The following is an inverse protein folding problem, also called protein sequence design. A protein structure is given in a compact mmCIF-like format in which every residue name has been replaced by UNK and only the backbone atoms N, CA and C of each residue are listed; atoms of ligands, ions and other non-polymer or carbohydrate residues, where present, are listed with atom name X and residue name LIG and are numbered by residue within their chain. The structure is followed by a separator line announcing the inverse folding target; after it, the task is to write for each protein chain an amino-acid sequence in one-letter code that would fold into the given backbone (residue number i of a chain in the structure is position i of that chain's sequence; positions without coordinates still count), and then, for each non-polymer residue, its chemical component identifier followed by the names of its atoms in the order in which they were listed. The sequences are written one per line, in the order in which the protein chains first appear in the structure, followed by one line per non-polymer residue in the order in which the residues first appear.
data_IF_027113790851
#
_entry.id   IF_027113790851
#
_cell.length_a   1.000
_cell.length_b   1.000
_cell.length_c   1.000
_cell.angle_alpha   90.00
_cell.angle_beta   90.00
_cell.angle_gamma   90.00
#
_symmetry.space_group_name_H-M   'P 1'
#
loop_
_entity.id
_entity.type
_entity.pdbx_description
1 polymer ?
#
# COMPACT_ATOMS: atom_id res chain seq x y z
N UNK A 1 0.79 -11.75 -6.59
CA UNK A 1 0.37 -10.06 -6.13
C UNK A 1 1.02 -9.62 -5.24
N UNK A 2 1.72 -7.95 -5.20
CA UNK A 2 2.41 -7.89 -4.25
C UNK A 2 1.83 -5.65 -4.17
N UNK A 3 2.03 -5.93 -3.09
CA UNK A 3 1.87 -4.33 -2.47
C UNK A 3 3.24 -3.26 -3.37
N UNK A 4 3.44 -2.43 -4.12
CA UNK A 4 4.47 -1.65 -4.46
C UNK A 4 5.33 -1.09 -2.51
N UNK A 5 4.55 -0.85 -1.75
CA UNK A 5 4.81 -0.33 -0.24
C UNK A 5 5.97 -1.56 0.08
N UNK A 6 5.35 -2.55 0.09
CA UNK A 6 6.44 -3.78 0.15
C UNK A 6 7.82 -4.07 -0.07
N UNK A 7 7.76 -3.78 -1.47
CA UNK A 7 8.58 -3.92 -2.49
C UNK A 7 9.69 -2.67 -2.55
N UNK A 8 9.31 -1.53 -1.84
CA UNK A 8 10.17 -0.10 -1.74
C UNK A 8 11.49 0.11 -1.23
N UNK A 9 12.03 -0.48 -0.39
CA UNK A 9 13.33 -1.18 0.30
C UNK A 9 14.02 -1.38 -0.43
N UNK A 10 13.43 -2.58 -1.48
CA UNK A 10 14.85 -3.07 -2.83
C UNK A 10 14.20 -2.52 -4.04
N UNK A 11 13.76 -1.69 -4.50
CA UNK A 11 13.14 -0.85 -5.88
C UNK A 11 12.71 0.78 -5.26
N UNK A 12 13.76 1.15 -4.80
CA UNK A 12 13.53 2.76 -4.39
C UNK A 12 12.51 3.54 -5.17
N UNK A 13 12.42 3.31 -6.64
CA UNK A 13 11.52 3.99 -7.40
C UNK A 13 9.96 3.67 -6.98
N UNK A 14 9.39 2.51 -6.37
CA UNK A 14 8.61 2.16 -5.85
C UNK A 14 7.96 3.42 -5.05
N UNK A 15 9.07 3.76 -3.90
CA UNK A 15 8.51 5.60 -3.47
C UNK A 15 7.71 6.31 -3.73
N UNK A 16 7.82 6.43 -5.14
CA UNK A 16 7.04 7.54 -6.02
C UNK A 16 5.18 7.41 -5.27
N UNK A 17 4.99 5.85 -5.56
CA UNK A 17 3.57 5.90 -5.11
C UNK A 17 3.17 5.64 -3.27
N UNK A 18 4.67 5.74 -2.67
CA UNK A 18 4.05 5.93 -1.12
C UNK A 18 4.06 7.56 -1.02
N UNK A 19 3.99 8.94 -1.85
CA UNK A 19 4.32 9.87 -1.31
C UNK A 19 2.22 10.17 -0.85
N UNK A 20 2.73 11.02 0.43
CA UNK A 20 1.16 11.41 0.66
C UNK A 20 0.85 12.40 -0.01
N UNK A 21 -0.94 12.51 -0.50
CA UNK A 21 -1.62 13.12 -1.01
C UNK A 21 -0.74 13.06 -2.12
N UNK A 22 -0.40 12.38 -3.23
CA UNK A 22 0.48 12.78 -4.39
C UNK A 22 -1.00 12.92 -5.23
N UNK A 23 -1.92 12.18 -5.12
CA UNK A 23 -3.05 12.35 -6.26
C UNK A 23 -4.56 12.97 -5.65
N UNK A 24 -4.37 13.39 -4.18
CA UNK A 24 -5.54 13.87 -3.36
C UNK A 24 -6.24 15.29 -3.88
N UNK A 25 -5.34 16.05 -4.67
CA UNK A 25 -6.40 17.45 -5.21
C UNK A 25 -6.85 16.81 -6.59
N UNK A 26 -6.49 15.49 -7.43
CA UNK A 26 -7.12 14.96 -8.82
C UNK A 26 -8.40 15.13 -8.05
N UNK A 27 -9.56 15.35 -9.01
CA UNK A 27 -11.34 15.52 -8.97
C UNK A 27 -11.50 13.96 -9.20
N UNK A 28 -10.68 13.17 -9.92
CA UNK A 28 -10.34 11.57 -10.08
C UNK A 28 -9.28 11.22 -10.29
N UNK A 29 -9.12 10.71 -8.88
CA UNK A 29 -8.09 10.12 -8.17
C UNK A 29 -7.61 8.94 -8.64
N UNK A 30 -8.54 7.60 -8.89
CA UNK A 30 -8.56 6.53 -9.83
C UNK A 30 -8.32 6.86 -10.93
N UNK A 31 -8.99 7.77 -11.88
CA UNK A 31 -8.27 7.84 -13.39
C UNK A 31 -7.12 8.83 -13.31
N UNK A 32 -6.59 9.45 -12.03
CA UNK A 32 -4.98 9.55 -12.11
C UNK A 32 -3.93 8.73 -12.14
N UNK A 33 -4.06 8.12 -10.94
CA UNK A 33 -3.83 6.24 -10.85
C UNK A 33 -3.41 6.07 -12.29
N UNK A 34 -4.55 5.39 -13.04
CA UNK A 34 -4.48 4.66 -14.65
C UNK A 34 -3.70 5.56 -15.13
N UNK A 35 -3.35 6.57 -15.37
CA UNK A 35 -2.73 7.71 -16.42
C UNK A 35 -1.02 7.71 -16.21
N UNK A 36 -1.08 7.67 -14.11
CA UNK A 36 0.40 7.45 -14.34
C UNK A 36 0.88 5.89 -14.70
N UNK A 37 0.01 5.18 -14.30
CA UNK A 37 0.66 3.52 -14.81
C UNK A 37 1.05 3.38 -16.01
N UNK A 38 -0.44 3.75 -16.93
CA UNK A 38 -0.14 3.76 -18.19
C UNK A 38 1.21 4.67 -18.94
N UNK A 39 1.22 5.92 -17.96
CA UNK A 39 2.43 6.57 -18.84
C UNK A 39 3.53 6.08 -18.47
N UNK A 40 4.85 7.54 -18.63
CA UNK A 40 6.02 7.28 -18.64
C UNK A 40 6.36 6.60 -17.36
N UNK A 41 5.73 7.22 -16.10
CA UNK A 41 6.06 6.74 -14.76
C UNK A 41 5.74 5.08 -14.52
N UNK A 42 4.80 4.76 -15.54
CA UNK A 42 4.39 3.61 -15.05
C UNK A 42 5.12 2.33 -15.38
N UNK A 43 5.15 2.82 -16.77
CA UNK A 43 6.83 2.04 -17.25
C UNK A 43 8.24 2.13 -17.01
N UNK A 44 8.51 3.07 -15.90
CA UNK A 44 10.01 3.39 -15.41
C UNK A 44 9.71 2.37 -14.26
N UNK A 45 8.61 2.36 -13.44
CA UNK A 45 8.49 1.73 -12.54
C UNK A 45 8.51 -0.41 -13.05
N UNK A 46 7.44 -0.20 -13.96
CA UNK A 46 7.41 -2.02 -14.61
C UNK A 46 9.27 -2.39 -14.38
N UNK A 47 9.84 -1.51 -15.52
CA UNK A 47 11.19 -2.00 -15.49
C UNK A 47 11.95 -1.79 -14.66
N UNK A 48 11.84 -0.88 -13.83
CA UNK A 48 12.55 -1.46 -11.86
C UNK A 48 11.97 -2.86 -11.53
N UNK A 49 10.52 -3.44 -11.37
CA UNK A 49 10.12 -4.48 -11.13
C UNK A 49 10.88 -5.69 -11.71
N UNK A 50 11.00 -5.50 -13.12
CA UNK A 50 11.56 -6.56 -13.91
C UNK A 50 13.40 -6.61 -13.80
N UNK A 51 13.74 -5.82 -12.65
CA UNK A 51 15.34 -5.83 -12.97
C UNK A 51 15.38 -6.68 -11.91
N UNK A 52 14.25 -7.25 -11.13
CA UNK A 52 14.35 -8.21 -9.87
C UNK A 52 14.49 -9.46 -10.29
N UNK A 53 14.27 -9.74 -11.59
CA UNK A 53 14.19 -11.45 -12.12
C UNK A 53 13.25 -11.63 -12.03
N UNK A 54 11.37 -11.12 -12.14
CA UNK A 54 10.51 -10.95 -12.45
C UNK A 54 9.52 -10.56 -13.90
N UNK A 55 8.98 -11.05 -14.11
CA UNK A 55 8.09 -10.58 -15.48
C UNK A 55 6.77 -10.13 -14.77
N UNK A 56 6.64 -8.19 -15.47
CA UNK A 56 5.74 -7.40 -15.06
C UNK A 56 4.12 -7.92 -15.93
N UNK A 57 3.48 -8.33 -15.01
CA UNK A 57 2.18 -8.68 -16.05
C UNK A 57 0.99 -7.80 -15.93
N UNK A 58 0.74 -6.81 -14.82
CA UNK A 58 0.01 -5.84 -14.65
C UNK A 58 0.13 -5.29 -13.66
N UNK A 59 -0.80 -4.10 -13.50
CA UNK A 59 -1.11 -3.24 -12.44
C UNK A 59 -2.65 -3.54 -11.63
N UNK A 60 -2.70 -3.30 -10.47
CA UNK A 60 -3.98 -3.53 -9.35
C UNK A 60 -4.23 -2.63 -8.76
N UNK A 61 -5.21 -2.67 -8.23
CA UNK A 61 -5.41 -1.82 -7.17
C UNK A 61 -5.69 -1.91 -5.66
N UNK A 62 -5.56 -2.19 -4.41
CA UNK A 62 -5.87 -2.47 -3.23
C UNK A 62 -6.79 -1.03 -2.29
N UNK A 63 -6.76 0.29 -3.16
CA UNK A 63 -7.95 1.19 -2.38
C UNK A 63 -6.66 2.17 -1.79
N UNK A 64 -7.89 2.93 -1.18
CA UNK A 64 -7.07 4.30 -0.81
C UNK A 64 -6.86 3.73 1.05
N UNK A 65 -6.08 3.88 1.46
CA UNK A 65 -5.41 3.83 2.83
C UNK A 65 -5.85 4.88 3.81
N UNK A 66 -6.58 4.53 4.43
CA UNK A 66 -7.15 5.18 5.49
C UNK A 66 -6.66 4.56 7.14
N UNK A 67 -6.93 5.82 8.43
CA UNK A 67 -6.61 5.26 9.55
C UNK A 67 -7.88 4.96 10.26
N UNK A 68 -7.37 3.28 10.96
CA UNK A 68 -7.95 3.35 12.20
C UNK A 68 -7.38 3.20 13.29
N UNK A 69 -8.84 3.40 14.40
CA UNK A 69 -7.50 3.71 15.97
C UNK A 69 -8.87 3.16 16.81
N UNK A 70 -8.49 2.97 17.96
CA UNK A 70 -9.31 2.48 18.91
C UNK A 70 -9.71 3.26 20.45
N UNK A 71 -8.75 4.02 20.04
CA UNK A 71 -8.89 5.42 21.60
C UNK A 71 -9.58 6.44 20.97
N UNK A 72 -9.65 6.65 19.71
CA UNK A 72 -10.78 7.78 19.58
C UNK A 72 -10.74 8.14 17.94
N UNK A 73 -11.71 9.32 17.19
CA UNK A 73 -11.46 9.74 16.30
C UNK A 73 -10.36 10.86 15.50
N UNK A 74 -9.24 10.69 14.85
CA UNK A 74 -8.30 11.83 14.06
C UNK A 74 -9.01 12.94 13.38
N UNK A 75 -9.46 13.96 13.46
CA UNK A 75 -9.97 14.61 13.21
C UNK A 75 -8.96 15.88 12.40
N UNK A 76 -8.12 16.16 13.19
CA UNK A 76 -6.41 16.84 12.65
C UNK A 76 -5.16 16.23 13.43
N UNK A 77 -3.97 16.76 12.56
CA UNK A 77 -3.00 16.21 13.03
C UNK A 77 -2.68 16.05 14.46
N UNK A 78 -2.76 16.44 15.34
CA UNK A 78 -2.64 16.70 16.72
C UNK A 78 -3.44 15.82 17.33
N UNK A 79 -4.39 15.23 16.79
CA UNK A 79 -4.78 13.94 18.00
C UNK A 79 -4.14 12.48 17.45
N UNK A 80 -3.20 13.06 16.60
CA UNK A 80 -2.76 11.77 16.33
C UNK A 80 -1.02 11.30 17.27
N UNK A 81 -0.85 12.92 18.54
CA UNK A 81 0.44 12.91 19.06
C UNK A 81 0.16 11.81 20.18
N UNK A 82 1.47 11.35 20.05
CA UNK A 82 1.96 10.27 20.99
C UNK A 82 1.01 8.66 20.44
N UNK A 83 0.18 9.16 19.68
CA UNK A 83 -0.44 7.67 19.22
C UNK A 83 1.10 6.59 19.11
N UNK A 84 0.53 5.35 19.23
CA UNK A 84 1.77 3.85 18.76
C UNK A 84 0.49 3.70 17.44
N UNK A 85 1.01 4.01 16.59
CA UNK A 85 0.34 3.73 15.03
C UNK A 85 1.48 2.63 14.41
N UNK A 86 0.69 1.53 13.89
CA UNK A 86 1.45 0.36 13.39
C UNK A 86 1.12 0.70 11.98
N UNK A 87 2.53 0.80 11.58
CA UNK A 87 2.66 1.09 10.16
C UNK A 87 3.70 -0.07 8.93
N UNK A 88 3.69 -0.19 7.98
CA UNK A 88 4.45 -0.73 7.54
C UNK A 88 5.76 -0.53 7.72
N UNK A 89 7.04 -1.49 7.59
CA UNK A 89 8.63 -1.39 8.18
C UNK A 89 9.37 -0.72 7.02
N UNK A 90 8.69 0.60 6.63
CA UNK A 90 9.33 1.18 5.14
C UNK A 90 9.68 2.54 5.73
N UNK A 91 11.06 3.06 5.98
CA UNK A 91 10.89 4.42 6.44
C UNK A 91 10.03 5.34 6.20
N UNK A 92 9.84 5.82 4.63
CA UNK A 92 8.42 6.41 4.20
C UNK A 92 7.33 6.71 5.36
N UNK A 93 6.96 5.59 5.70
CA UNK A 93 5.74 5.94 6.60
C UNK A 93 6.35 5.90 8.06
N UNK A 94 7.70 5.76 8.68
CA UNK A 94 7.61 6.32 9.96
C UNK A 94 8.39 7.30 9.59
N UNK A 95 8.64 8.21 8.41
CA UNK A 95 8.74 9.23 8.67
C UNK A 95 7.48 10.40 8.39
N UNK A 96 6.63 9.77 7.96
CA UNK A 96 5.41 10.40 7.48
C UNK A 96 4.62 10.50 9.10
N UNK A 97 4.27 9.36 9.69
CA UNK A 97 3.86 9.32 10.71
C UNK A 97 4.66 10.12 12.04
N UNK A 98 5.74 9.73 12.21
CA UNK A 98 6.44 10.67 12.57
C UNK A 98 6.39 11.89 13.07
N UNK A 99 6.39 12.70 11.58
CA UNK A 99 6.29 14.20 11.33
C UNK A 99 4.80 15.17 11.83
N UNK A 100 3.67 13.87 11.78
CA UNK A 100 2.24 13.79 12.74
C UNK A 100 2.02 14.16 13.89
N UNK A 101 3.56 13.77 14.56
CA UNK A 101 3.81 13.62 15.90
C UNK A 101 2.92 12.35 16.53
N UNK A 102 2.76 11.21 15.48
CA UNK A 102 2.43 9.80 15.84
C UNK A 102 3.70 9.28 16.77
N UNK A 103 4.11 7.88 17.47
CA UNK A 103 4.57 6.99 17.41
C UNK A 103 4.80 5.44 16.80
N UNK A 104 5.30 5.82 15.47
CA UNK A 104 4.98 4.57 14.70
C UNK A 104 5.54 3.42 14.97
N UNK A 105 4.72 2.05 15.03
CA UNK A 105 5.33 0.85 15.21
C UNK A 105 5.66 0.11 13.91
N UNK A 106 6.49 -0.39 13.53
CA UNK A 106 7.13 -1.07 12.40
C UNK A 106 6.39 -2.65 13.04
N UNK A 107 5.56 -2.73 12.49
CA UNK A 107 5.12 -4.31 12.81
C UNK A 107 5.03 -5.02 11.71
N UNK A 108 5.41 -6.32 11.43
CA UNK A 108 4.53 -6.96 10.34
C UNK A 108 3.92 -7.18 10.03
N UNK A 109 2.64 -7.49 9.03
CA UNK A 109 1.35 -7.81 9.01
C UNK A 109 0.88 -9.06 9.73
N UNK A 110 2.15 -10.24 9.51
CA UNK A 110 1.47 -11.52 10.05
C UNK A 110 1.48 -11.30 11.79
N UNK A 111 1.88 -10.27 12.13
CA UNK A 111 1.83 -9.71 13.60
C UNK A 111 0.81 -8.78 14.00
N UNK A 112 0.50 -7.78 13.12
CA UNK A 112 -0.35 -6.91 12.99
C UNK A 112 -1.66 -7.25 13.96
N UNK A 113 -2.27 -8.51 13.11
CA UNK A 113 -3.76 -8.27 14.39
C UNK A 113 -3.47 -8.76 15.40
N UNK A 114 -2.49 -9.58 15.54
CA UNK A 114 -2.24 -10.31 17.32
C UNK A 114 -1.85 -8.63 18.22
N UNK A 115 -1.26 -8.00 17.64
CA UNK A 115 -0.85 -6.84 17.99
C UNK A 115 -2.38 -5.65 18.28
N UNK A 116 -2.97 -6.01 17.25
CA UNK A 116 -4.96 -4.79 17.57
C UNK A 116 -5.43 -5.59 18.67
N UNK A 117 -5.16 -6.65 18.54
CA UNK A 117 -6.20 -7.63 19.57
C UNK A 117 -5.75 -7.53 20.94
N UNK A 118 -3.92 -7.47 20.89
CA UNK A 118 -3.20 -7.31 22.34
C UNK A 118 -3.84 -6.05 22.83
N UNK A 119 -3.67 -4.64 21.84
CA UNK A 119 -4.23 -3.43 22.36
C UNK A 119 -2.42 -2.53 22.24
N UNK A 120 -1.40 -3.39 21.59
CA UNK A 120 -0.04 -3.32 21.70
C UNK A 120 0.48 -2.22 21.17
N UNK A 121 -0.77 -1.49 19.98
CA UNK A 121 -0.47 -0.04 18.84
C UNK A 121 -2.82 0.39 19.38
N UNK A 122 -2.30 1.58 18.80
CA UNK A 122 -3.79 2.32 18.96
C UNK A 122 -4.33 2.61 17.75
N UNK A 123 -3.63 2.49 17.27
CA UNK A 123 -4.21 2.40 15.63
C UNK A 123 -3.36 2.03 14.67
N UNK A 124 -4.10 1.95 12.98
CA UNK A 124 -3.51 1.37 12.21
C UNK A 124 -3.97 2.11 10.89
N UNK A 125 -2.92 1.98 9.26
CA UNK A 125 -3.08 2.43 8.36
C UNK A 125 -3.38 1.27 7.16
N UNK A 126 -4.62 1.25 6.61
CA UNK A 126 -4.25 0.45 5.35
C UNK A 126 -5.74 0.64 4.52
N UNK A 127 -5.72 -0.16 3.22
CA UNK A 127 -7.10 0.15 2.46
C UNK A 127 -7.99 -0.30 3.33
N UNK A 128 -9.49 0.33 3.20
CA UNK A 128 -10.42 0.06 4.08
C UNK A 128 -11.17 -0.94 3.35
N UNK A 129 -11.14 -1.48 1.60
CA UNK A 129 -12.12 -2.53 1.29
C UNK A 129 -11.21 -3.66 1.05
N UNK A 130 -9.72 -3.93 0.77
CA UNK A 130 -8.49 -4.27 0.21
C UNK A 130 -8.27 -5.21 1.55
N UNK A 131 -7.97 -4.84 2.85
CA UNK A 131 -7.64 -4.87 3.49
C UNK A 131 -8.69 -4.61 5.08
N UNK A 132 -9.09 -3.93 5.84
CA UNK A 132 -9.53 -3.26 6.75
C UNK A 132 -10.89 -4.27 7.28
N UNK A 133 -11.49 -4.26 6.00
CA UNK A 133 -12.72 -5.12 5.72
C UNK A 133 -12.52 -6.58 6.24
N UNK A 134 -11.99 -7.32 4.77
CA UNK A 134 -11.64 -8.84 5.03
C UNK A 134 -11.16 -9.36 6.35
N UNK A 135 -10.22 -8.47 7.07
CA UNK A 135 -9.52 -8.93 8.54
C UNK A 135 -10.32 -7.96 9.55
N UNK A 136 -11.59 -8.00 9.44
CA UNK A 136 -12.39 -7.26 10.32
C UNK A 136 -11.63 -6.28 11.31
N UNK A 137 -10.95 -5.12 11.27
CA UNK A 137 -9.77 -4.65 11.58
C UNK A 137 -10.89 -3.79 12.63
N UNK A 138 -12.49 -3.47 12.33
CA UNK A 138 -13.40 -3.28 13.22
C UNK A 138 -13.98 -3.56 14.71
N UNK A 139 -13.24 -5.13 14.79
CA UNK A 139 -13.94 -5.34 15.92
C UNK A 139 -12.38 -4.87 17.15
N UNK A 140 -11.46 -4.18 16.52
CA UNK A 140 -10.50 -3.64 17.35
C UNK A 140 -10.57 -1.81 17.27
N UNK A 141 -10.53 -1.81 16.38
CA UNK A 141 -10.86 -0.30 16.12
C UNK A 141 -11.74 0.20 15.59
N UNK A 142 -12.77 1.00 16.19
CA UNK A 142 -14.12 1.82 16.40
C UNK A 142 -14.36 2.63 15.78
N UNK A 143 -12.90 3.62 15.38
CA UNK A 143 -12.93 4.29 14.83
C UNK A 143 -11.99 4.33 12.95
N UNK A 144 -12.79 5.17 12.41
CA UNK A 144 -11.96 5.69 10.88
C UNK A 144 -11.82 7.14 10.42
N UNK A 145 -10.95 6.99 10.15
CA UNK A 145 -10.60 8.46 9.38
C UNK A 145 -10.48 8.47 8.12
N UNK A 146 -11.37 8.77 7.32
CA UNK A 146 -11.22 8.36 5.60
C UNK A 146 -10.47 9.94 4.93
N UNK A 147 -9.20 9.59 5.04
CA UNK A 147 -8.49 10.60 4.54
C UNK A 147 -8.08 10.75 3.14
N UNK A 148 -7.67 9.70 3.00
CA UNK A 148 -7.51 9.16 1.11
C UNK A 148 -5.78 9.57 1.24
N UNK A 149 -5.08 9.50 1.89
CA UNK A 149 -3.44 10.06 1.56
C UNK A 149 -3.02 9.29 1.00
N UNK A 150 -3.33 8.23 0.71
CA UNK A 150 -2.52 7.09 -0.25
C UNK A 150 -3.23 6.37 -0.80
N UNK A 151 -3.08 5.98 -1.59
CA UNK A 151 -3.65 4.40 -2.82
C UNK A 151 -2.09 3.79 -2.89
N UNK A 152 -2.67 2.69 -2.65
CA UNK A 152 -1.67 1.53 -2.73
C UNK A 152 -2.24 0.18 -3.62
N UNK A 153 -1.12 0.70 -4.89
CA UNK A 153 -1.18 0.03 -5.93
C UNK A 153 -0.34 -1.43 -5.64
N UNK A 154 -0.90 -2.06 -6.26
CA UNK A 154 -0.66 -3.93 -6.51
C UNK A 154 -0.29 -3.97 -7.94
N UNK A 155 0.89 -4.96 -7.87
CA UNK A 155 1.25 -5.30 -9.20
C UNK A 155 1.42 -6.60 -9.13
N UNK A 156 1.19 -7.70 -10.50
CA UNK A 156 1.50 -9.40 -10.62
C UNK A 156 2.52 -9.04 -11.42
N UNK A 157 2.85 -10.30 -11.01
CA UNK A 157 4.42 -10.75 -11.72
C UNK A 157 4.01 -12.25 -11.40
N UNK A 158 5.14 -12.83 -12.37
CA UNK A 158 5.82 -14.26 -12.69
C UNK A 158 6.93 -14.43 -12.37
N UNK A 159 7.67 -15.61 -11.68
CA UNK A 159 9.40 -15.57 -11.70
C UNK A 159 9.29 -15.77 -13.60
N UNK A 160 10.51 -15.08 -13.89
CA UNK A 160 11.07 -14.77 -15.37
C UNK A 160 11.63 -16.33 -15.77
N UNK A 161 12.01 -17.39 -14.90
CA UNK A 161 12.63 -18.77 -15.52
C UNK A 161 11.18 -19.21 -15.76
N UNK A 162 10.15 -19.98 -14.30
CA UNK A 162 8.84 -19.94 -14.89
C UNK A 162 8.29 -19.42 -16.26
N UNK A 163 8.16 -18.13 -16.13
CA UNK A 163 7.63 -17.39 -17.49
C UNK A 163 8.20 -17.76 -18.92
N UNK A 164 9.64 -17.81 -18.87
CA UNK A 164 10.13 -18.61 -20.03
C UNK A 164 9.63 -20.05 -20.44
N UNK A 165 9.25 -20.10 -19.68
CA UNK A 165 8.70 -22.15 -19.99
C UNK A 165 7.76 -22.04 -20.38
N UNK A 166 6.45 -21.10 -20.48
CA UNK A 166 5.49 -21.09 -21.47
C UNK A 166 5.97 -20.66 -22.45
N UNK A 167 4.68 -21.18 -23.19
CA UNK A 167 4.71 -20.95 -24.62
C UNK A 167 4.69 -19.45 -25.18
N UNK A 168 4.63 -19.03 -26.65
CA UNK A 168 3.87 -17.63 -26.67
C UNK A 168 3.09 -17.48 -26.63
N UNK A 169 1.86 -18.19 -27.14
CA UNK A 169 0.20 -18.35 -26.98
C UNK A 169 -0.35 -18.18 -25.81
N UNK A 170 0.85 -18.91 -24.52
CA UNK A 170 0.58 -18.94 -23.06
C UNK A 170 0.83 -17.54 -22.48
N UNK A 171 1.90 -16.98 -23.33
CA UNK A 171 2.22 -15.66 -22.46
C UNK A 171 1.15 -15.04 -23.03
N UNK A 172 0.73 -14.74 -24.22
CA UNK A 172 -0.26 -13.98 -24.87
C UNK A 172 -1.41 -13.95 -24.14
N UNK A 173 -1.83 -15.42 -23.78
CA UNK A 173 -2.90 -15.64 -23.29
C UNK A 173 -3.19 -15.43 -21.82
N UNK A 174 -1.44 -15.60 -20.90
CA UNK A 174 -1.63 -15.22 -19.31
C UNK A 174 -1.86 -13.24 -19.37
N UNK A 175 -1.05 -12.90 -20.29
CA UNK A 175 -1.43 -10.93 -20.70
C UNK A 175 -2.35 -10.24 -20.86
N UNK A 176 -3.38 -11.53 -21.40
CA UNK A 176 -4.74 -11.11 -21.66
C UNK A 176 -5.52 -10.57 -20.78
N UNK A 177 -5.40 -11.77 -19.64
CA UNK A 177 -6.02 -11.76 -18.51
C UNK A 177 -5.42 -11.14 -17.24
N UNK A 178 -4.69 -10.73 -17.23
CA UNK A 178 -3.89 -9.70 -16.10
C UNK A 178 -3.91 -8.10 -16.03
#
# INVERSE_FOLDING_TARGET
LASTINWSPQIKELNLTALPFFVANNPDRYKAIDAIEAGKSGKMLEKAIEKTGVKFLGWAENGFRELTTSKGPIEKPEDMKGMKLRVCGTPIFIDIFSSLGANPQAINWSEAVTGFQQGIVDGQENPTNGINVPTKVWQWHKYSTDWHYMIDPLFFTANMKVWKEFSPEDQKLILSCA
#
